data_IF_925838943811
#
_entry.id   IF_925838943811
#
_cell.length_a   1.000
_cell.length_b   1.000
_cell.length_c   1.000
_cell.angle_alpha   90.00
_cell.angle_beta   90.00
_cell.angle_gamma   90.00
#
_symmetry.space_group_name_H-M   'P 1'
#
loop_
_entity.id
_entity.type
_entity.pdbx_description
1 polymer ?
#
# COMPACT_ATOMS: atom_id res chain seq x y z
N UNK A 1 -19.89 -0.19 8.17
CA UNK A 1 -18.48 -0.06 7.50
C UNK A 1 -17.11 -1.14 7.18
N UNK A 2 -16.75 -1.53 6.23
CA UNK A 2 -16.20 -2.40 5.62
C UNK A 2 -15.16 -1.77 5.79
N UNK A 3 -13.91 -3.29 5.60
CA UNK A 3 -12.37 -2.95 5.82
C UNK A 3 -12.01 -3.02 4.66
N UNK A 4 -10.61 -2.25 4.12
CA UNK A 4 -9.78 -2.67 3.06
C UNK A 4 -8.42 -2.74 3.96
N UNK A 5 -8.21 -3.95 2.89
CA UNK A 5 -6.17 -4.62 3.41
C UNK A 5 -5.60 -4.07 2.61
N UNK A 6 -4.81 -3.11 2.52
CA UNK A 6 -3.42 -2.98 1.99
C UNK A 6 -2.43 -3.99 2.31
N UNK A 7 -1.95 -4.51 1.06
CA UNK A 7 -0.39 -5.43 1.11
C UNK A 7 0.57 -4.93 0.70
N UNK A 8 1.24 -4.82 1.34
CA UNK A 8 2.66 -4.27 0.78
C UNK A 8 3.87 -5.47 0.94
N UNK A 9 4.50 -5.52 -0.65
CA UNK A 9 5.69 -6.98 -0.46
C UNK A 9 6.49 -6.06 -0.77
N UNK A 10 7.59 -6.58 0.11
CA UNK A 10 9.48 -6.27 -0.67
C UNK A 10 9.72 -4.83 -0.59
N UNK A 11 8.75 -3.79 0.32
CA UNK A 11 9.03 -2.40 0.35
C UNK A 11 10.87 -2.71 1.92
N UNK A 12 11.80 -2.25 0.96
CA UNK A 12 13.16 -1.90 1.04
C UNK A 12 13.41 -1.06 0.13
N UNK A 13 14.76 -0.38 0.59
CA UNK A 13 15.98 0.05 -0.05
C UNK A 13 17.38 -0.72 0.11
N UNK A 14 17.77 -0.60 -1.19
CA UNK A 14 18.62 -1.97 -1.70
C UNK A 14 19.57 -0.92 -1.93
N UNK A 15 20.52 -0.07 -1.12
CA UNK A 15 22.02 0.74 -1.44
C UNK A 15 23.34 -0.22 -0.98
N UNK A 16 24.06 -0.55 -2.03
CA UNK A 16 25.53 -1.02 -2.18
C UNK A 16 25.01 -2.81 -1.24
N UNK A 17 24.18 -3.26 -1.83
CA UNK A 17 23.96 -4.88 -0.87
C UNK A 17 23.42 -4.77 0.55
N UNK A 18 23.20 -3.38 0.62
CA UNK A 18 22.46 -3.23 2.13
C UNK A 18 20.99 -2.74 1.89
N UNK A 19 20.46 -3.26 2.96
CA UNK A 19 18.93 -3.41 2.86
C UNK A 19 18.75 -2.28 3.97
N UNK A 20 17.96 -1.36 3.55
CA UNK A 20 17.39 -0.65 4.54
C UNK A 20 15.69 0.01 4.22
N UNK A 21 15.32 0.68 5.26
CA UNK A 21 14.40 0.96 5.81
C UNK A 21 13.38 1.62 4.33
N UNK A 22 12.31 1.10 3.56
CA UNK A 22 12.05 2.17 2.56
C UNK A 22 10.73 2.99 3.00
N UNK A 23 10.10 3.70 2.24
CA UNK A 23 8.58 4.62 2.49
C UNK A 23 8.25 4.40 1.51
N UNK A 24 6.76 4.17 1.35
CA UNK A 24 5.86 4.66 0.34
C UNK A 24 4.70 5.40 0.63
N UNK A 25 4.68 6.36 -0.11
CA UNK A 25 2.60 6.99 -0.04
C UNK A 25 1.67 6.23 -0.83
N UNK A 26 1.03 6.13 -0.50
CA UNK A 26 -0.11 6.02 -1.80
C UNK A 26 -1.71 6.15 -1.12
N UNK A 27 -2.25 5.55 -1.81
CA UNK A 27 -3.91 6.24 -2.23
C UNK A 27 -4.77 5.11 -2.61
N UNK A 28 -5.68 4.92 -1.63
CA UNK A 28 -6.86 3.89 -2.47
C UNK A 28 -7.79 5.07 -2.82
N UNK A 29 -7.98 4.64 -3.75
CA UNK A 29 -9.44 5.72 -4.65
C UNK A 29 -10.41 4.11 -5.37
N UNK A 30 -12.03 4.54 -5.09
CA UNK A 30 -12.92 4.02 -5.59
C UNK A 30 -13.93 4.87 -6.31
N UNK A 31 -14.41 4.97 -7.22
CA UNK A 31 -15.44 5.73 -8.05
C UNK A 31 -14.56 6.75 -7.89
N UNK A 32 -13.84 6.92 -7.76
CA UNK A 32 -12.80 8.66 -7.93
C UNK A 32 -12.51 9.09 -6.66
N UNK A 33 -13.15 8.38 -5.90
CA UNK A 33 -13.13 9.45 -4.33
C UNK A 33 -12.24 8.70 -3.66
N UNK A 34 -11.10 9.35 -3.03
CA UNK A 34 -9.81 9.23 -1.55
C UNK A 34 -10.48 8.41 -1.00
N UNK A 35 -10.52 6.96 -0.67
CA UNK A 35 -10.48 6.26 1.01
C UNK A 35 -9.83 5.88 1.74
N UNK A 36 -8.62 6.36 1.14
CA UNK A 36 -7.30 6.12 2.20
C UNK A 36 -6.08 6.97 1.78
N UNK A 37 -5.51 7.52 1.95
CA UNK A 37 -3.97 8.30 2.05
C UNK A 37 -3.58 7.76 3.49
N UNK A 38 -1.82 7.29 3.43
CA UNK A 38 -1.02 7.06 3.87
C UNK A 38 0.30 6.72 3.45
N UNK A 39 1.26 6.87 4.61
CA UNK A 39 2.21 6.63 3.92
C UNK A 39 3.23 5.29 5.36
N UNK A 40 3.74 4.83 4.65
CA UNK A 40 4.05 3.69 5.29
C UNK A 40 5.68 3.39 5.07
N UNK A 41 6.46 3.02 6.61
CA UNK A 41 7.67 3.10 6.58
C UNK A 41 7.87 1.89 6.79
N UNK A 42 9.17 1.33 6.76
CA UNK A 42 9.59 -0.17 6.91
C UNK A 42 10.39 -0.86 6.27
N UNK A 43 10.88 -1.66 6.71
CA UNK A 43 11.94 -3.01 5.85
C UNK A 43 11.00 -4.15 6.21
N UNK A 44 10.79 -4.46 5.12
CA UNK A 44 9.54 -5.78 4.34
C UNK A 44 9.98 -6.47 3.44
N UNK A 45 10.83 -7.85 4.05
CA UNK A 45 11.08 -8.45 2.62
C UNK A 45 10.03 -9.54 2.09
N UNK A 46 8.67 -9.75 2.78
CA UNK A 46 7.59 -10.23 2.61
C UNK A 46 6.01 -9.93 2.57
N UNK A 47 4.77 -10.24 2.47
CA UNK A 47 3.79 -9.44 3.34
C UNK A 47 3.56 -8.68 4.33
N UNK A 48 3.52 -7.26 4.35
CA UNK A 48 2.75 -6.88 5.38
C UNK A 48 1.35 -6.13 5.10
N UNK A 49 0.30 -6.74 5.89
CA UNK A 49 -0.72 -6.35 5.92
C UNK A 49 -1.38 -5.06 6.62
N UNK A 50 -1.91 -4.44 6.60
CA UNK A 50 -2.58 -3.27 7.38
C UNK A 50 -4.45 -3.22 6.89
N UNK A 51 -5.17 -3.11 8.03
CA UNK A 51 -6.67 -3.27 8.04
C UNK A 51 -6.75 -1.52 8.02
N UNK A 52 -7.88 -1.24 7.32
CA UNK A 52 -8.44 0.22 7.56
C UNK A 52 -9.95 -0.01 7.46
N UNK A 53 -10.80 0.53 8.05
CA UNK A 53 -11.91 0.68 8.55
C UNK A 53 -12.22 2.19 7.92
N UNK A 54 -13.04 1.82 6.87
CA UNK A 54 -13.31 2.99 5.50
C UNK A 54 -15.19 2.46 5.58
N UNK A 55 -15.47 3.81 5.01
CA UNK A 55 -16.73 3.24 4.40
C UNK A 55 -16.62 3.05 2.15
N UNK A 56 -16.66 1.85 2.16
CA UNK A 56 -16.50 1.84 0.56
C UNK A 56 -17.61 0.58 -0.05
N UNK A 57 -17.42 0.76 -1.19
CA UNK A 57 -18.34 -0.46 -1.53
C UNK A 57 -17.86 -1.63 -2.55
N UNK A 58 -18.95 -2.57 -3.17
CA UNK A 58 -17.93 -3.47 -4.01
C UNK A 58 -17.55 -3.07 -5.51
N UNK A 59 -17.46 -1.78 -5.66
CA UNK A 59 -16.57 -1.25 -6.94
C UNK A 59 -15.19 -1.66 -7.19
N UNK A 60 -14.81 -1.57 -8.13
CA UNK A 60 -13.28 -1.72 -7.95
C UNK A 60 -12.53 -0.46 -7.01
N UNK A 61 -11.40 -1.12 -6.42
CA UNK A 61 -9.99 -0.08 -5.84
C UNK A 61 -8.68 -0.42 -7.15
N UNK A 62 -8.32 1.14 -6.71
CA UNK A 62 -7.57 1.64 -7.77
C UNK A 62 -6.02 2.01 -6.73
N UNK A 63 -5.63 1.39 -6.90
CA UNK A 63 -3.80 2.02 -6.05
C UNK A 63 -2.88 2.85 -6.36
N UNK A 64 -3.03 3.88 -6.27
CA UNK A 64 -1.86 5.04 -6.36
C UNK A 64 -0.61 5.16 -5.43
N UNK A 65 0.64 5.27 -6.10
CA UNK A 65 1.93 5.34 -5.11
C UNK A 65 2.88 6.29 -5.85
N UNK A 66 3.65 6.79 -4.66
CA UNK A 66 4.84 7.96 -5.81
C UNK A 66 5.98 7.45 -5.70
N UNK A 67 6.01 5.97 -5.40
CA UNK A 67 7.50 5.62 -6.16
C UNK A 67 6.99 4.28 -6.83
N UNK A 68 7.01 4.61 -8.22
CA UNK A 68 6.69 3.33 -9.29
C UNK A 68 8.17 2.88 -9.61
N UNK A 69 9.25 3.13 -9.30
CA UNK A 69 10.41 2.30 -9.22
C UNK A 69 10.28 1.09 -8.45
N UNK A 70 9.52 0.05 -8.81
CA UNK A 70 10.02 -1.54 -9.18
C UNK A 70 10.30 -2.18 -7.74
N UNK A 71 10.72 -2.05 -7.02
CA UNK A 71 11.34 -3.07 -5.47
C UNK A 71 10.40 -3.15 -4.72
N UNK A 72 8.80 -2.92 -4.83
CA UNK A 72 8.04 -3.33 -3.80
C UNK A 72 6.32 -3.59 -4.57
N UNK A 73 5.86 -4.33 -4.31
CA UNK A 73 4.34 -3.87 -4.97
C UNK A 73 3.46 -3.97 -3.77
N UNK A 74 2.32 -2.76 -4.13
CA UNK A 74 1.32 -2.84 -3.37
C UNK A 74 -0.01 -3.10 -3.96
N UNK A 75 -1.60 -3.72 -2.65
CA UNK A 75 -2.55 -3.78 -3.29
C UNK A 75 -3.59 -3.58 -2.59
N UNK A 76 -4.65 -3.93 -2.64
CA UNK A 76 -6.03 -3.11 -1.77
C UNK A 76 -6.99 -4.43 -2.23
N UNK A 77 -7.78 -4.66 -1.08
CA UNK A 77 -8.67 -5.79 -1.45
C UNK A 77 -10.03 -5.36 -0.21
N UNK A 78 -11.09 -5.55 -0.83
CA UNK A 78 -12.37 -5.37 0.18
C UNK A 78 -12.43 -6.57 1.34
N UNK A 79 -12.32 -6.84 2.31
CA UNK A 79 -12.87 -7.36 3.59
C UNK A 79 -14.58 -7.16 3.81
#
# INVERSE_FOLDING_TARGET
MKNIIVTISDLYELKKGVMSAGSVAFKVVQGGKVLIEDTLHGNVSGDYKKRYPVNCDAGPLFVQHNNPEKNFKITASVM
#
